data_IF_283805285073
#
_entry.id   IF_283805285073
#
_cell.length_a   1.000
_cell.length_b   1.000
_cell.length_c   1.000
_cell.angle_alpha   90.00
_cell.angle_beta   90.00
_cell.angle_gamma   90.00
#
_symmetry.space_group_name_H-M   'P 1'
#
loop_
_entity.id
_entity.type
_entity.pdbx_description
1 polymer ?
#
# COMPACT_ATOMS: atom_id res chain seq x y z
N UNK A 1 25.78 -39.84 77.22
CA UNK A 1 23.94 -39.35 76.90
C UNK A 1 24.45 -38.64 76.41
N UNK A 2 24.14 -39.66 74.38
CA UNK A 2 24.71 -38.90 73.42
C UNK A 2 23.00 -39.03 72.83
N UNK A 3 22.75 -37.91 72.45
CA UNK A 3 21.62 -37.53 71.48
C UNK A 3 22.21 -37.31 69.81
N UNK A 4 21.05 -38.90 69.05
CA UNK A 4 20.96 -38.95 67.81
C UNK A 4 19.48 -37.82 67.17
N UNK A 5 19.71 -36.95 66.38
CA UNK A 5 19.56 -36.28 65.48
C UNK A 5 18.99 -36.74 64.32
N UNK A 6 17.52 -36.78 64.11
CA UNK A 6 17.31 -37.33 62.59
C UNK A 6 17.75 -36.66 61.44
N UNK A 7 17.97 -37.61 60.28
CA UNK A 7 18.55 -36.81 58.60
C UNK A 7 17.10 -36.29 58.12
N UNK A 8 16.72 -35.58 58.05
CA UNK A 8 15.24 -35.23 57.00
C UNK A 8 15.79 -35.27 55.66
N UNK A 9 15.56 -36.55 54.81
CA UNK A 9 15.97 -36.44 53.42
C UNK A 9 14.90 -35.50 52.61
N UNK A 10 15.27 -34.60 51.91
CA UNK A 10 14.13 -33.67 51.23
C UNK A 10 14.13 -34.13 49.70
N UNK A 11 13.25 -34.22 49.59
CA UNK A 11 12.45 -35.00 48.11
C UNK A 11 12.15 -33.50 47.37
N UNK A 12 13.27 -33.55 46.19
CA UNK A 12 13.41 -32.85 44.97
C UNK A 12 12.41 -32.99 44.21
N UNK A 13 11.51 -32.43 43.84
CA UNK A 13 10.50 -32.38 43.28
C UNK A 13 11.10 -32.12 42.25
N UNK A 14 11.24 -33.07 40.57
CA UNK A 14 11.71 -32.53 39.35
C UNK A 14 11.40 -32.05 38.31
N UNK A 15 11.06 -30.70 38.48
CA UNK A 15 10.03 -30.21 37.25
C UNK A 15 10.28 -30.94 35.76
N UNK A 16 10.12 -31.07 35.46
CA UNK A 16 9.62 -31.59 33.89
C UNK A 16 9.61 -30.38 32.99
N UNK A 17 10.59 -29.98 31.89
CA UNK A 17 10.32 -28.91 31.26
C UNK A 17 9.23 -29.82 30.03
N UNK A 18 8.06 -29.22 30.18
CA UNK A 18 7.17 -29.97 28.78
C UNK A 18 7.87 -28.45 27.81
N UNK A 19 8.28 -29.05 26.90
CA UNK A 19 8.63 -27.73 25.89
C UNK A 19 7.22 -27.32 25.41
N UNK A 20 7.02 -25.98 25.10
CA UNK A 20 6.28 -25.39 24.39
C UNK A 20 5.75 -25.84 23.42
N UNK A 21 5.27 -26.25 22.64
CA UNK A 21 5.16 -26.62 21.56
C UNK A 21 5.16 -25.10 20.81
N UNK A 22 6.31 -24.89 19.77
CA UNK A 22 6.57 -23.45 18.94
C UNK A 22 5.17 -22.90 18.30
N UNK A 23 4.63 -22.37 18.54
CA UNK A 23 3.36 -21.77 17.73
C UNK A 23 3.78 -21.87 16.16
N UNK A 24 3.03 -22.48 15.46
CA UNK A 24 3.12 -22.45 13.92
C UNK A 24 3.26 -21.08 13.78
N UNK A 25 4.12 -20.77 12.34
CA UNK A 25 3.97 -19.31 12.33
C UNK A 25 2.48 -19.37 11.67
N UNK A 26 1.95 -18.48 12.05
CA UNK A 26 0.91 -18.11 10.89
C UNK A 26 1.04 -18.05 8.98
N UNK A 27 0.43 -19.14 8.90
CA UNK A 27 0.44 -19.32 6.93
C UNK A 27 -0.19 -18.73 6.27
N UNK A 28 0.04 -18.17 5.08
CA UNK A 28 -0.88 -17.52 3.66
C UNK A 28 -2.13 -18.04 3.65
N UNK A 29 -2.97 -17.23 3.65
CA UNK A 29 -4.74 -17.30 3.81
C UNK A 29 -4.92 -18.47 2.50
N UNK A 30 -5.79 -19.73 2.68
CA UNK A 30 -6.08 -20.01 1.84
C UNK A 30 -7.10 -19.59 0.87
N UNK A 31 -7.13 -19.78 -0.11
CA UNK A 31 -8.15 -19.44 -1.20
C UNK A 31 -9.31 -19.06 -1.10
N UNK A 32 -9.90 -19.94 -0.19
CA UNK A 32 -11.53 -19.89 0.88
C UNK A 32 -11.47 -18.98 1.43
N UNK A 33 -10.65 -18.79 2.33
CA UNK A 33 -10.56 -17.39 3.11
C UNK A 33 -10.24 -16.51 2.24
N UNK A 34 -9.98 -16.14 1.54
CA UNK A 34 -8.89 -14.88 0.79
C UNK A 34 -10.62 -14.47 -0.21
N UNK A 35 -11.12 -15.67 -0.61
CA UNK A 35 -12.56 -15.12 -1.34
C UNK A 35 -13.72 -14.89 -0.79
N UNK A 36 -13.42 -15.67 0.47
CA UNK A 36 -14.67 -14.98 1.31
C UNK A 36 -14.84 -13.83 2.18
N UNK A 37 -13.60 -13.26 2.38
CA UNK A 37 -12.87 -12.35 3.03
C UNK A 37 -13.70 -10.97 1.42
N UNK A 38 -13.11 -11.57 0.44
CA UNK A 38 -13.18 -10.44 -0.64
C UNK A 38 -14.44 -10.29 -0.61
N UNK A 39 -15.79 -10.95 -1.07
CA UNK A 39 -16.90 -10.74 -1.06
C UNK A 39 -17.91 -10.59 0.07
N UNK A 40 -17.27 -10.54 1.05
CA UNK A 40 -17.97 -9.72 2.27
C UNK A 40 -17.25 -7.92 2.16
N UNK A 41 -16.34 -7.64 1.07
CA UNK A 41 -16.56 -6.30 0.62
C UNK A 41 -17.11 -5.56 -0.35
N UNK A 42 -17.86 -6.29 -1.48
CA UNK A 42 -18.52 -6.03 -2.07
C UNK A 42 -17.95 -5.30 -3.18
N UNK A 43 -18.04 -4.51 -4.55
CA UNK A 43 -17.63 -3.54 -5.29
C UNK A 43 -16.63 -2.51 -5.02
N UNK A 44 -15.12 -3.30 -4.74
CA UNK A 44 -14.28 -2.08 -4.53
C UNK A 44 -13.58 -1.13 -5.52
N UNK A 45 -13.63 0.50 -5.23
CA UNK A 45 -13.40 1.65 -6.27
C UNK A 45 -13.31 2.28 -5.44
N UNK A 46 -11.39 2.40 -5.66
CA UNK A 46 -11.25 3.34 -5.13
C UNK A 46 -9.83 4.19 -5.69
N UNK A 47 -9.20 4.62 -4.74
CA UNK A 47 -8.09 5.99 -5.64
C UNK A 47 -6.69 5.51 -4.49
N UNK A 48 -5.45 5.68 -5.27
CA UNK A 48 -4.37 6.19 -4.37
C UNK A 48 -4.50 7.76 -3.65
N UNK A 49 -4.48 7.78 -2.52
CA UNK A 49 -4.40 8.96 -1.98
C UNK A 49 -3.27 9.41 -1.20
N UNK A 50 -3.19 10.45 -1.16
CA UNK A 50 -2.34 11.57 -0.58
C UNK A 50 -2.84 13.03 -0.79
N UNK A 51 -2.81 13.87 0.54
CA UNK A 51 -4.03 14.88 0.62
C UNK A 51 -2.82 15.77 -0.64
N UNK A 52 -3.74 16.48 -1.45
CA UNK A 52 -3.13 17.61 -2.40
C UNK A 52 -2.57 18.87 -1.42
N UNK A 53 -2.50 18.84 -0.01
CA UNK A 53 -1.10 20.00 0.02
C UNK A 53 -0.12 18.96 0.67
N UNK A 54 0.21 17.56 0.56
CA UNK A 54 1.25 16.36 0.14
C UNK A 54 2.08 16.61 -0.88
N UNK A 55 3.27 16.73 -0.88
CA UNK A 55 4.31 15.64 -2.05
C UNK A 55 4.67 14.67 -1.74
N UNK A 56 4.62 14.03 -0.42
CA UNK A 56 4.89 12.87 -0.64
C UNK A 56 4.73 12.04 1.27
N UNK A 57 4.49 10.93 1.79
CA UNK A 57 4.43 10.25 2.43
C UNK A 57 4.92 11.14 3.94
N UNK A 58 5.72 11.66 3.82
CA UNK A 58 6.37 12.17 4.84
C UNK A 58 5.77 13.33 5.18
N UNK A 59 5.26 14.30 4.22
CA UNK A 59 4.59 15.59 4.30
C UNK A 59 3.46 15.25 4.76
N UNK A 60 2.86 13.98 4.22
CA UNK A 60 1.23 13.62 4.94
C UNK A 60 1.39 13.32 6.28
N UNK A 61 2.25 12.54 6.80
CA UNK A 61 1.90 11.71 7.91
C UNK A 61 3.10 12.56 9.32
N UNK A 62 3.96 12.84 9.11
CA UNK A 62 4.69 14.04 9.89
C UNK A 62 4.28 14.94 11.12
N UNK A 63 4.87 15.10 12.32
CA UNK A 63 4.27 15.81 12.79
C UNK A 63 3.69 17.85 12.65
N UNK A 64 4.78 18.12 11.88
CA UNK A 64 4.39 19.71 11.64
C UNK A 64 4.04 19.84 10.44
N UNK A 65 3.33 18.78 9.72
CA UNK A 65 2.37 19.07 8.38
C UNK A 65 1.65 18.32 8.32
N UNK A 66 0.99 17.22 9.38
CA UNK A 66 0.01 16.59 9.35
C UNK A 66 -1.52 17.15 9.01
N UNK A 67 -2.44 17.06 8.34
CA UNK A 67 -3.34 17.94 8.53
C UNK A 67 -4.65 16.98 8.06
N UNK A 68 -5.50 16.82 9.58
CA UNK A 68 -6.60 16.12 9.63
C UNK A 68 -7.47 16.82 9.11
N UNK A 69 -7.89 17.85 8.67
CA UNK A 69 -9.32 18.27 8.20
C UNK A 69 -9.12 18.35 7.15
N UNK A 70 -8.14 18.86 6.09
CA UNK A 70 -7.24 18.38 4.47
C UNK A 70 -7.86 16.84 4.38
N UNK A 71 -7.29 16.07 5.48
CA UNK A 71 -7.76 14.90 5.14
C UNK A 71 -9.49 14.40 5.44
N UNK A 72 -9.83 15.21 5.79
CA UNK A 72 -11.52 14.88 6.30
C UNK A 72 -12.66 15.34 5.16
N UNK A 73 -11.76 16.55 4.57
CA UNK A 73 -12.05 17.01 3.37
C UNK A 73 -12.20 16.05 2.23
N UNK A 74 -11.13 15.93 1.83
CA UNK A 74 -10.43 15.39 0.61
C UNK A 74 -11.24 13.30 0.60
N UNK A 75 -11.45 12.89 2.03
CA UNK A 75 -11.99 11.77 1.65
C UNK A 75 -13.83 12.16 1.59
N UNK A 76 -14.44 13.18 2.49
CA UNK A 76 -15.56 13.14 1.93
C UNK A 76 -16.04 13.51 0.37
N UNK A 77 -14.83 14.29 -0.12
CA UNK A 77 -14.85 14.69 -1.98
C UNK A 77 -15.14 12.76 -2.40
N UNK A 78 -14.26 12.60 -2.03
CA UNK A 78 -13.91 10.58 -2.35
C UNK A 78 -15.12 9.89 -2.33
N UNK A 79 -15.67 9.93 -0.91
CA UNK A 79 -17.16 9.50 -0.78
C UNK A 79 -18.29 10.17 -1.64
N UNK A 80 -18.09 11.00 -2.06
CA UNK A 80 -19.69 12.38 -2.40
C UNK A 80 -19.15 11.77 -4.06
N UNK A 81 -18.19 11.51 -4.71
CA UNK A 81 -18.03 10.71 -6.29
C UNK A 81 -18.03 9.67 -6.25
N UNK A 82 -18.14 8.65 -4.86
CA UNK A 82 -18.55 7.09 -5.23
C UNK A 82 -17.47 6.18 -4.70
N UNK A 83 -16.07 6.92 -3.97
CA UNK A 83 -15.13 6.08 -3.71
C UNK A 83 -15.80 4.93 -2.36
N UNK A 84 -15.20 3.89 -2.39
CA UNK A 84 -15.43 3.12 -0.91
C UNK A 84 -14.05 2.81 -0.26
N UNK A 85 -13.01 3.14 -0.92
CA UNK A 85 -11.96 2.50 -0.78
C UNK A 85 -10.51 3.73 -0.98
N UNK A 86 -9.46 4.19 -0.26
CA UNK A 86 -8.61 4.32 -0.61
C UNK A 86 -6.56 3.63 -0.31
N UNK A 87 -5.90 3.32 -1.14
CA UNK A 87 -4.75 3.07 -1.10
C UNK A 87 -3.86 4.22 -0.60
N UNK A 88 -3.23 3.85 0.61
CA UNK A 88 -2.40 5.16 1.07
C UNK A 88 -0.74 4.65 2.11
N UNK A 89 -0.05 5.19 1.38
CA UNK A 89 1.58 5.06 1.71
C UNK A 89 1.94 5.57 3.08
N UNK A 90 2.22 4.93 3.49
CA UNK A 90 3.31 4.60 4.84
C UNK A 90 4.42 5.30 4.43
N UNK A 91 5.44 5.21 5.65
CA UNK A 91 6.81 5.83 5.37
C UNK A 91 7.78 5.60 6.87
N UNK A 92 8.51 4.34 6.67
CA UNK A 92 9.36 3.61 7.91
C UNK A 92 10.43 4.69 9.06
N UNK A 93 10.80 6.25 8.07
CA UNK A 93 11.60 7.20 9.11
C UNK A 93 9.83 7.29 9.69
N UNK A 94 8.86 8.17 9.54
CA UNK A 94 8.07 8.17 10.37
C UNK A 94 7.88 7.93 12.06
N UNK A 95 7.94 6.20 11.55
CA UNK A 95 7.87 5.61 12.57
C UNK A 95 9.44 5.51 13.57
N UNK A 96 10.53 5.80 12.91
CA UNK A 96 11.83 6.17 13.37
C UNK A 96 12.27 7.18 14.25
N UNK A 97 11.28 8.25 13.93
CA UNK A 97 11.13 9.45 14.54
C UNK A 97 10.32 8.96 15.53
N UNK A 98 9.36 9.28 15.36
CA UNK A 98 8.17 9.07 16.89
C UNK A 98 6.96 7.76 16.53
N UNK A 99 7.46 6.60 16.80
CA UNK A 99 6.35 5.28 16.67
C UNK A 99 4.67 5.76 17.60
N UNK A 100 4.90 6.53 18.24
CA UNK A 100 3.53 6.91 19.29
C UNK A 100 2.94 7.72 18.96
N UNK A 101 3.49 8.85 18.22
CA UNK A 101 3.03 10.01 17.39
C UNK A 101 2.18 9.76 16.31
N UNK A 102 2.99 9.04 15.52
CA UNK A 102 2.93 8.38 14.40
C UNK A 102 1.64 7.38 14.54
N UNK A 103 1.22 6.43 15.38
CA UNK A 103 0.80 5.49 15.66
C UNK A 103 -1.04 6.46 16.01
N UNK A 104 -0.78 7.61 16.18
CA UNK A 104 -1.92 8.17 16.90
C UNK A 104 -2.46 9.08 15.69
N UNK A 105 -1.76 9.54 14.68
CA UNK A 105 -1.59 10.40 13.30
C UNK A 105 -2.54 9.02 12.30
N UNK A 106 -2.19 7.80 12.62
CA UNK A 106 -3.03 6.57 12.20
C UNK A 106 -4.22 6.09 12.01
N UNK A 107 -4.05 6.46 13.86
CA UNK A 107 -5.46 5.98 14.14
C UNK A 107 -6.93 7.43 13.59
N UNK A 108 -6.16 8.59 14.04
CA UNK A 108 -6.76 9.29 13.88
C UNK A 108 -7.41 9.16 12.31
N UNK A 109 -6.63 9.31 11.21
CA UNK A 109 -6.73 9.18 9.98
C UNK A 109 -7.84 8.02 9.35
N UNK A 110 -7.77 6.48 10.23
CA UNK A 110 -8.64 5.68 10.08
C UNK A 110 -9.99 6.11 10.84
N UNK A 111 -10.14 6.92 11.34
CA UNK A 111 -11.42 7.64 12.33
C UNK A 111 -11.98 7.87 11.17
N UNK A 112 -10.90 9.15 10.87
CA UNK A 112 -11.68 9.83 9.70
C UNK A 112 -12.02 9.59 8.40
N UNK A 113 -11.18 8.43 7.67
CA UNK A 113 -11.91 7.20 6.71
C UNK A 113 -12.80 6.92 7.17
N UNK A 114 -13.26 6.06 8.31
CA UNK A 114 -14.24 5.74 8.35
C UNK A 114 -15.74 6.39 8.33
N UNK A 115 -16.02 7.64 9.11
CA UNK A 115 -16.96 8.65 8.78
C UNK A 115 -17.10 8.33 7.76
N UNK A 116 -16.19 8.89 6.43
CA UNK A 116 -16.91 8.70 5.08
C UNK A 116 -17.27 7.29 4.64
N UNK A 117 -17.40 5.94 5.86
CA UNK A 117 -17.14 4.89 5.11
C UNK A 117 -16.20 4.06 3.94
N UNK A 118 -14.86 5.11 4.50
CA UNK A 118 -14.10 4.52 3.44
C UNK A 118 -13.12 3.84 4.29
N UNK A 119 -12.86 2.15 3.15
CA UNK A 119 -11.62 1.64 3.58
C UNK A 119 -10.22 1.66 3.25
N UNK A 120 -9.22 2.28 4.50
CA UNK A 120 -7.78 2.12 3.60
C UNK A 120 -7.19 1.01 3.36
N UNK A 121 -6.15 1.09 1.88
CA UNK A 121 -5.56 -0.53 1.81
C UNK A 121 -4.34 0.54 2.50
N UNK A 122 -3.68 -0.07 3.07
CA UNK A 122 -2.15 0.74 3.97
C UNK A 122 -0.65 0.03 3.05
N UNK A 123 0.03 0.84 2.51
CA UNK A 123 1.55 0.33 1.87
C UNK A 123 2.55 0.72 2.94
N UNK A 124 3.21 -0.23 3.32
CA UNK A 124 4.16 0.06 3.95
C UNK A 124 5.34 0.39 3.48
N UNK A 125 6.25 -0.17 2.18
CA UNK A 125 7.35 0.21 1.98
C UNK A 125 7.06 0.39 0.06
N UNK A 126 8.31 1.15 -0.70
CA UNK A 126 7.62 1.84 -1.97
C UNK A 126 9.53 1.72 -2.28
N UNK A 127 9.36 1.56 -3.34
CA UNK A 127 10.36 1.63 -4.72
C UNK A 127 10.07 2.73 -5.26
N UNK A 128 9.25 3.55 -5.36
CA UNK A 128 9.06 4.29 -6.92
C UNK A 128 10.04 5.62 -6.22
N UNK A 129 10.60 6.41 -7.19
CA UNK A 129 11.33 8.02 -7.09
C UNK A 129 12.21 8.09 -6.60
N UNK A 130 12.52 9.01 -5.44
CA UNK A 130 13.55 9.33 -5.08
C UNK A 130 14.37 8.33 -3.89
N UNK A 131 15.57 8.08 -4.23
CA UNK A 131 16.05 6.51 -3.64
C UNK A 131 16.55 7.16 -1.68
N UNK A 132 16.51 8.59 -1.97
CA UNK A 132 16.72 9.04 -0.29
C UNK A 132 15.95 10.11 0.22
N UNK A 133 15.02 9.47 0.99
CA UNK A 133 14.29 10.40 1.67
C UNK A 133 14.48 10.85 2.76
N UNK A 134 14.12 12.10 3.28
CA UNK A 134 14.92 13.08 4.36
C UNK A 134 13.70 13.35 5.15
N UNK A 135 13.42 13.30 6.26
CA UNK A 135 12.39 13.23 7.64
C UNK A 135 12.82 15.01 7.44
N UNK A 136 11.45 15.73 7.96
CA UNK A 136 11.31 17.12 8.01
C UNK A 136 10.69 17.82 6.90
N UNK A 137 11.41 19.33 6.35
CA UNK A 137 10.82 20.07 5.30
C UNK A 137 10.98 19.53 3.92
N UNK A 138 9.97 18.86 3.55
CA UNK A 138 9.97 18.76 2.06
C UNK A 138 10.23 19.68 1.05
N UNK A 139 11.00 19.16 -0.09
CA UNK A 139 11.18 20.04 -1.24
C UNK A 139 9.64 20.92 -1.43
N UNK A 140 9.44 22.00 -2.49
CA UNK A 140 8.82 22.06 -3.41
C UNK A 140 8.74 21.64 -4.71
N UNK A 141 7.51 21.00 -5.34
CA UNK A 141 7.48 19.87 -6.49
C UNK A 141 8.18 20.87 -7.88
N UNK A 142 8.66 20.18 -8.20
CA UNK A 142 9.81 20.70 -9.82
C UNK A 142 8.35 21.02 -10.34
N UNK A 143 8.26 22.34 -10.92
CA UNK A 143 6.97 22.98 -11.71
C UNK A 143 6.80 22.01 -12.68
N UNK A 144 5.68 21.68 -13.27
CA UNK A 144 4.93 20.94 -14.60
C UNK A 144 5.88 19.35 -14.57
N UNK A 145 6.40 18.78 -13.26
CA UNK A 145 6.83 17.87 -13.42
C UNK A 145 6.12 16.43 -12.14
N UNK A 146 5.55 15.99 -13.09
CA UNK A 146 4.84 14.06 -12.40
C UNK A 146 5.37 14.05 -11.29
N UNK A 147 5.02 13.91 -9.84
CA UNK A 147 5.05 13.14 -9.04
C UNK A 147 6.89 13.82 -8.37
N UNK A 148 7.40 14.95 -8.89
CA UNK A 148 8.82 14.92 -8.65
C UNK A 148 9.50 15.52 -7.17
N UNK A 149 8.44 15.05 -6.10
CA UNK A 149 8.82 14.97 -4.65
C UNK A 149 8.56 13.88 -3.42
N UNK A 150 8.00 12.95 -4.69
CA UNK A 150 8.11 11.11 -4.32
C UNK A 150 9.38 10.63 -3.54
N UNK A 151 9.35 9.80 -2.80
CA UNK A 151 10.34 9.49 -2.09
C UNK A 151 10.26 7.79 -1.80
N UNK A 152 10.74 7.48 -2.09
CA UNK A 152 11.21 5.69 -1.25
C UNK A 152 11.50 5.59 0.13
N UNK A 153 10.53 3.81 0.20
CA UNK A 153 10.59 3.46 2.16
C UNK A 153 10.90 1.90 1.47
N UNK A 154 11.79 1.45 2.17
CA UNK A 154 12.71 2.28 2.70
C UNK A 154 13.67 2.64 1.55
N UNK A 155 14.26 3.87 2.28
CA UNK A 155 15.00 4.38 1.06
C UNK A 155 16.56 4.14 0.59
N UNK A 156 17.41 3.87 -0.50
CA UNK A 156 18.57 3.27 -0.89
C UNK A 156 19.66 2.66 0.58
N UNK A 157 19.74 3.64 1.54
CA UNK A 157 20.29 3.83 2.70
C UNK A 157 20.09 2.76 3.50
N UNK A 158 18.74 2.42 4.36
CA UNK A 158 18.39 1.84 5.10
C UNK A 158 17.78 0.39 4.30
N UNK A 159 17.77 0.14 3.12
CA UNK A 159 17.64 -1.02 2.09
C UNK A 159 19.13 -1.85 2.05
N UNK A 160 20.42 -0.74 2.31
CA UNK A 160 21.52 -1.13 1.41
C UNK A 160 22.05 -1.77 3.15
N UNK A 161 21.58 -1.32 4.06
CA UNK A 161 22.65 -1.53 5.61
C UNK A 161 21.19 -2.68 6.36
N UNK A 162 21.67 -3.46 6.42
CA UNK A 162 21.28 -4.75 7.58
C UNK A 162 20.69 -4.07 9.17
N UNK A 163 21.64 -3.05 9.70
CA UNK A 163 21.63 -2.85 10.83
C UNK A 163 20.48 -2.10 11.18
N UNK A 164 19.30 -1.92 9.98
CA UNK A 164 17.73 -1.06 10.24
C UNK A 164 16.97 -2.30 9.64
N UNK A 165 17.34 -3.56 9.91
CA UNK A 165 16.18 -4.01 9.58
C UNK A 165 15.51 -4.58 10.89
N UNK A 166 16.31 -4.34 12.21
CA UNK A 166 15.28 -4.40 13.69
C UNK A 166 14.25 -2.93 13.95
N UNK A 167 14.62 -1.92 12.97
CA UNK A 167 13.32 -0.71 12.75
C UNK A 167 12.72 -1.09 12.26
N UNK A 168 12.70 -1.79 10.63
CA UNK A 168 11.90 -1.75 9.77
C UNK A 168 11.08 -2.78 10.09
N UNK A 169 11.36 -3.73 10.91
CA UNK A 169 10.70 -5.20 11.32
C UNK A 169 9.77 -4.61 12.59
N UNK A 170 10.50 -3.82 13.33
CA UNK A 170 9.62 -2.81 14.64
C UNK A 170 8.69 -2.09 14.28
N UNK A 171 9.07 -1.78 12.86
CA UNK A 171 7.59 -0.43 12.28
C UNK A 171 6.35 -1.15 11.28
N UNK A 172 6.74 -2.56 10.76
CA UNK A 172 5.88 -3.23 10.36
C UNK A 172 5.05 -3.88 11.33
N UNK A 173 5.65 -4.37 12.48
CA UNK A 173 4.96 -5.46 13.33
C UNK A 173 4.20 -4.54 13.96
N UNK A 174 4.42 -3.23 14.68
CA UNK A 174 4.24 -2.29 15.44
C UNK A 174 3.01 -1.90 14.81
N UNK A 175 2.74 -0.95 13.70
CA UNK A 175 1.51 -0.53 13.12
C UNK A 175 0.57 -1.74 12.46
N UNK A 176 1.00 -3.07 12.35
CA UNK A 176 0.05 -4.02 12.15
C UNK A 176 -0.80 -4.14 13.34
N UNK A 177 0.15 -4.75 14.57
CA UNK A 177 -0.37 -4.96 15.69
C UNK A 177 -1.25 -4.00 16.87
N UNK A 178 -1.18 -2.39 16.14
CA UNK A 178 -2.53 -1.57 16.44
C UNK A 178 -3.20 -1.69 15.96
N UNK A 179 -3.48 -2.38 14.68
CA UNK A 179 -4.71 -1.99 13.70
C UNK A 179 -5.05 -3.78 13.64
N UNK A 180 -4.68 -4.89 14.21
CA UNK A 180 -4.76 -6.11 14.38
C UNK A 180 -6.19 -7.01 13.74
N UNK A 181 -6.99 -6.15 14.17
CA UNK A 181 -8.13 -6.81 14.44
C UNK A 181 -9.21 -5.41 14.04
N UNK A 182 -8.83 -4.23 13.43
CA UNK A 182 -9.81 -3.07 12.66
C UNK A 182 -10.12 -3.86 11.28
N UNK A 183 -11.36 -4.10 11.52
CA UNK A 183 -12.25 -3.92 10.43
C UNK A 183 -12.88 -2.57 9.37
N UNK A 184 -12.42 -1.59 9.81
CA UNK A 184 -12.27 -0.20 9.03
C UNK A 184 -10.84 -0.39 8.14
N UNK A 185 -9.71 -1.14 8.49
CA UNK A 185 -8.83 -1.05 7.34
C UNK A 185 -8.96 -2.58 6.65
N UNK A 186 -8.82 -2.11 5.22
CA UNK A 186 -8.37 -2.74 3.93
C UNK A 186 -8.37 -4.00 3.97
N UNK A 187 -7.13 -3.68 4.22
CA UNK A 187 -6.15 -4.66 3.96
C UNK A 187 -4.47 -3.74 4.45
N UNK A 188 -3.08 -5.19 3.75
CA UNK A 188 -1.94 -4.14 3.88
C UNK A 188 -1.06 -4.52 2.70
N UNK A 189 -0.74 -3.44 2.21
CA UNK A 189 0.24 -3.48 1.01
C UNK A 189 1.37 -3.54 1.20
N UNK A 190 2.06 -4.31 1.50
CA UNK A 190 3.79 -4.50 2.20
C UNK A 190 4.51 -4.04 1.16
N UNK A 191 4.54 -4.03 -0.07
CA UNK A 191 5.60 -3.17 -0.82
C UNK A 191 4.71 -2.99 -2.07
N UNK A 192 4.99 -1.47 -2.47
CA UNK A 192 4.78 -0.64 -3.74
C UNK A 192 5.93 -1.51 -4.79
N UNK A 193 5.64 -1.61 -6.08
CA UNK A 193 7.02 -2.45 -6.84
C UNK A 193 7.92 -2.13 -6.42
N UNK A 194 8.16 -3.25 -6.01
CA UNK A 194 9.68 -3.52 -5.44
C UNK A 194 10.54 -3.69 -5.93
N UNK A 195 10.72 -4.18 -7.77
CA UNK A 195 11.51 -4.56 -8.29
C UNK A 195 11.38 -2.73 -9.42
N UNK A 196 11.31 -1.72 -8.88
CA UNK A 196 10.93 -0.30 -9.96
C UNK A 196 12.39 0.02 -9.63
N UNK A 197 13.05 0.34 -11.08
CA UNK A 197 14.32 0.82 -11.54
C UNK A 197 14.25 1.98 -10.84
N UNK A 198 13.48 2.84 -11.15
CA UNK A 198 13.42 4.04 -10.73
C UNK A 198 14.43 5.14 -11.53
N UNK A 199 14.24 4.97 -12.74
CA UNK A 199 15.17 5.02 -14.14
C UNK A 199 15.50 6.70 -14.05
N UNK A 200 14.41 7.95 -13.70
CA UNK A 200 15.14 8.81 -13.29
C UNK A 200 16.28 9.44 -11.97
N UNK A 201 16.29 8.55 -11.43
CA UNK A 201 17.07 8.25 -10.14
C UNK A 201 18.62 7.07 -10.58
N UNK A 202 18.15 6.53 -11.35
CA UNK A 202 19.04 4.60 -11.24
C UNK A 202 20.47 5.16 -11.06
N UNK A 203 20.88 6.14 -11.05
CA UNK A 203 22.62 6.01 -10.89
C UNK A 203 22.57 6.37 -9.10
N UNK A 204 21.15 6.72 -8.46
CA UNK A 204 21.49 6.80 -7.07
C UNK A 204 20.91 5.50 -6.31
N UNK A 205 20.51 4.48 -6.92
CA UNK A 205 19.73 3.68 -6.42
C UNK A 205 21.47 2.60 -6.27
N UNK A 206 21.00 1.69 -5.57
CA UNK A 206 21.98 0.99 -5.31
C UNK A 206 21.73 -0.15 -6.27
N UNK A 207 23.35 -0.85 -7.06
CA UNK A 207 23.60 -1.40 -7.84
C UNK A 207 22.92 -2.92 -7.98
N UNK A 208 22.89 -3.10 -6.08
CA UNK A 208 21.93 -4.77 -6.06
C UNK A 208 21.15 -4.69 -5.40
N UNK A 209 20.01 -3.55 -5.62
CA UNK A 209 18.87 -2.62 -5.47
C UNK A 209 17.88 -4.27 -5.15
N UNK A 210 17.82 -5.07 -6.51
CA UNK A 210 17.07 -5.90 -6.56
C UNK A 210 17.49 -7.39 -6.04
N UNK A 211 17.92 -7.63 -5.35
CA UNK A 211 18.97 -9.12 -4.84
C UNK A 211 18.33 -8.42 -3.48
N UNK A 212 18.55 -7.43 -2.42
CA UNK A 212 18.48 -6.78 -1.41
C UNK A 212 16.59 -6.70 -1.67
N UNK A 213 16.44 -6.16 -2.34
CA UNK A 213 14.68 -6.16 -1.98
C UNK A 213 13.96 -7.97 -2.32
N UNK A 214 14.96 -8.97 -2.97
CA UNK A 214 14.47 -10.15 -2.61
C UNK A 214 14.93 -11.28 -1.48
N UNK A 215 16.00 -10.17 -0.76
CA UNK A 215 16.41 -11.05 0.55
C UNK A 215 14.58 -10.30 1.41
N UNK A 216 15.02 -8.61 1.21
CA UNK A 216 13.95 -8.33 2.37
C UNK A 216 12.51 -8.78 2.50
N UNK A 217 11.98 -8.65 1.00
CA UNK A 217 10.00 -8.45 1.26
C UNK A 217 10.00 -10.02 1.89
N UNK A 218 9.97 -11.37 1.53
CA UNK A 218 9.93 -12.50 2.44
C UNK A 218 10.31 -12.56 3.76
N UNK A 219 11.31 -11.29 4.42
CA UNK A 219 11.01 -11.50 5.65
C UNK A 219 9.88 -10.07 6.17
N UNK A 220 9.58 -9.23 5.29
CA UNK A 220 8.34 -8.53 5.63
C UNK A 220 7.04 -9.22 5.57
N UNK A 221 7.06 -10.17 4.56
CA UNK A 221 5.84 -11.19 5.00
C UNK A 221 6.06 -12.23 5.97
N UNK A 222 6.78 -12.49 6.59
CA UNK A 222 7.07 -12.96 7.67
C UNK A 222 6.88 -12.33 9.18
N UNK A 223 7.41 -10.90 8.72
CA UNK A 223 7.31 -9.85 10.04
C UNK A 223 5.62 -9.62 10.23
N UNK A 224 4.81 -9.61 9.26
CA UNK A 224 3.44 -9.06 9.13
C UNK A 224 2.26 -10.33 9.70
N UNK A 225 3.14 -11.24 9.18
CA UNK A 225 2.04 -12.92 9.31
C UNK A 225 2.63 -13.05 10.75
N UNK A 226 3.45 -13.09 11.86
CA UNK A 226 4.21 -12.98 12.71
C UNK A 226 2.53 -12.60 14.02
N UNK A 227 2.39 -11.14 13.12
CA UNK A 227 1.12 -10.68 13.75
C UNK A 227 -0.46 -11.28 13.73
N UNK A 228 -0.58 -11.97 13.04
CA UNK A 228 -1.72 -12.35 12.40
C UNK A 228 -2.71 -11.80 12.46
N UNK A 229 -3.03 -10.42 11.53
CA UNK A 229 -3.86 -9.61 11.21
C UNK A 229 -5.04 -10.20 10.85
N UNK A 230 -6.31 -9.72 11.09
CA UNK A 230 -7.43 -10.26 10.44
C UNK A 230 -7.76 -9.41 9.19
N UNK A 231 -6.94 -8.59 8.13
CA UNK A 231 -6.68 -8.07 7.38
C UNK A 231 -6.03 -9.01 6.35
N UNK A 232 -6.00 -9.16 5.34
CA UNK A 232 -5.44 -9.76 3.88
C UNK A 232 -4.17 -8.96 4.42
N UNK A 233 -2.74 -9.59 3.34
CA UNK A 233 -1.32 -8.97 2.70
C UNK A 233 -1.44 -9.54 1.94
N UNK A 234 -0.72 -8.07 1.10
CA UNK A 234 -0.51 -8.31 -0.39
C UNK A 234 1.11 -8.25 -0.70
N UNK A 235 1.57 -7.60 -2.29
CA UNK A 235 2.19 -6.49 -2.68
C UNK A 235 2.25 -7.42 -4.01
N UNK A 236 1.77 -6.09 -5.05
CA UNK A 236 1.36 -5.87 -6.14
C UNK A 236 2.11 -5.93 -6.95
N UNK A 237 2.33 -7.19 -8.49
CA UNK A 237 2.69 -7.14 -9.42
C UNK A 237 2.58 -6.10 -10.40
N UNK A 238 3.60 -5.55 -11.60
CA UNK A 238 3.26 -4.29 -12.61
C UNK A 238 3.80 -4.51 -13.67
N UNK A 239 5.04 -5.22 -13.82
CA UNK A 239 5.76 -5.54 -14.95
C UNK A 239 6.12 -6.80 -15.23
N UNK A 240 6.48 -7.45 -16.35
CA UNK A 240 7.05 -8.77 -17.48
C UNK A 240 5.87 -9.76 -17.46
N UNK A 241 6.01 -11.11 -17.07
CA UNK A 241 5.53 -12.11 -17.14
C UNK A 241 5.18 -12.36 -16.01
N UNK A 242 3.86 -13.06 -15.34
CA UNK A 242 3.30 -13.27 -14.21
C UNK A 242 2.92 -14.55 -14.38
N UNK A 243 3.45 -15.59 -15.43
CA UNK A 243 3.14 -17.14 -15.58
C UNK A 243 4.06 -17.76 -14.65
N UNK A 244 3.77 -18.63 -13.68
CA UNK A 244 4.68 -19.55 -13.25
C UNK A 244 6.12 -20.31 -13.64
N UNK A 245 6.52 -20.15 -14.88
CA UNK A 245 7.66 -20.29 -15.47
C UNK A 245 8.18 -19.53 -15.93
N UNK A 246 7.82 -18.21 -15.98
CA UNK A 246 8.03 -17.00 -16.41
C UNK A 246 8.23 -15.92 -15.97
N UNK A 247 7.80 -15.81 -14.38
CA UNK A 247 8.27 -14.48 -13.64
C UNK A 247 9.24 -14.36 -13.03
N UNK A 248 9.59 -13.25 -12.94
CA UNK A 248 10.90 -13.23 -11.85
C UNK A 248 10.45 -13.49 -10.46
N UNK A 249 11.72 -13.51 -10.25
CA UNK A 249 11.95 -13.94 -8.35
C UNK A 249 11.33 -12.63 -7.80
N UNK A 250 11.13 -11.34 -7.78
CA UNK A 250 10.12 -10.79 -6.94
C UNK A 250 9.02 -10.84 -7.37
N UNK A 251 8.01 -10.96 -8.40
CA UNK A 251 6.81 -11.47 -8.77
C UNK A 251 6.91 -12.80 -7.95
N UNK A 252 7.43 -13.36 -8.37
CA UNK A 252 7.43 -14.99 -7.55
C UNK A 252 7.65 -14.68 -6.01
N UNK A 253 7.91 -13.80 -5.18
CA UNK A 253 7.48 -13.57 -4.08
C UNK A 253 5.96 -13.34 -3.67
N UNK A 254 5.96 -12.14 -4.39
CA UNK A 254 5.10 -11.32 -4.01
C UNK A 254 3.36 -11.71 -4.39
N UNK A 255 3.47 -13.46 -5.66
CA UNK A 255 2.42 -13.61 -6.14
C UNK A 255 2.24 -14.97 -5.13
N UNK A 256 3.37 -15.67 -4.65
CA UNK A 256 3.52 -16.73 -3.37
C UNK A 256 3.03 -16.52 -1.88
N UNK A 257 3.10 -15.03 -1.50
CA UNK A 257 2.92 -14.72 -0.26
C UNK A 257 2.09 -14.07 0.10
N UNK A 258 0.83 -13.42 -1.39
CA UNK A 258 -0.17 -12.29 -1.30
C UNK A 258 -1.39 -13.30 -0.92
N UNK A 259 -2.00 -12.81 0.29
CA UNK A 259 -3.25 -13.65 0.24
C UNK A 259 -4.36 -13.18 -0.60
N UNK A 260 -4.61 -11.70 -1.20
CA UNK A 260 -4.92 -11.48 -2.19
C UNK A 260 -4.03 -10.52 -3.25
N UNK A 261 -4.32 -11.23 -4.43
CA UNK A 261 -3.85 -10.92 -5.29
C UNK A 261 -3.97 -9.23 -5.70
N UNK A 262 -2.58 -8.38 -6.11
CA UNK A 262 -2.41 -6.91 -6.27
C UNK A 262 -2.00 -7.10 -7.38
N UNK A 263 -2.48 -5.66 -8.78
CA UNK A 263 -1.35 -6.03 -9.51
C UNK A 263 -1.60 -3.72 -9.72
N UNK A 264 -0.37 -3.90 -11.16
CA UNK A 264 -0.95 -2.16 -11.87
C UNK A 264 -0.89 -2.74 -13.39
N UNK A 265 -1.83 -1.76 -13.44
CA UNK A 265 -1.95 -1.75 -15.45
C UNK A 265 -2.29 0.05 -15.95
N UNK A 266 -1.66 0.34 -16.16
CA UNK A 266 -2.03 1.28 -17.43
C UNK A 266 -2.48 1.12 -19.00
N UNK A 267 -2.90 0.44 -19.17
CA UNK A 267 -2.85 -0.53 -20.48
C UNK A 267 -4.70 0.21 -20.46
N UNK A 268 -4.86 0.13 -21.68
CA UNK A 268 -6.02 -0.09 -22.48
C UNK A 268 -7.00 -0.90 -22.16
N UNK A 269 -8.28 -1.43 -22.33
CA UNK A 269 -9.11 -2.18 -21.93
C UNK A 269 -8.93 -3.91 -22.13
N UNK A 270 -8.23 -4.13 -23.25
CA UNK A 270 -7.67 -5.49 -23.68
C UNK A 270 -6.27 -5.69 -22.80
N UNK A 271 -5.55 -5.20 -22.62
CA UNK A 271 -4.02 -5.28 -21.95
C UNK A 271 -4.96 -5.74 -20.64
N UNK A 272 -5.39 -4.71 -20.52
CA UNK A 272 -6.22 -4.47 -18.23
C UNK A 272 -6.70 -5.98 -18.49
N UNK A 273 -7.43 -6.76 -19.49
CA UNK A 273 -8.53 -7.66 -19.20
C UNK A 273 -7.43 -8.76 -19.54
N UNK A 274 -6.64 -9.02 -20.15
CA UNK A 274 -5.19 -9.79 -20.08
C UNK A 274 -4.74 -10.08 -18.86
N UNK A 275 -3.91 -8.80 -17.98
CA UNK A 275 -3.38 -9.08 -16.94
C UNK A 275 -4.67 -9.73 -16.32
N UNK A 276 -5.43 -9.41 -15.92
CA UNK A 276 -6.73 -10.16 -14.70
C UNK A 276 -6.64 -11.47 -15.71
N UNK A 277 -6.69 -12.01 -16.69
CA UNK A 277 -6.79 -13.32 -17.12
C UNK A 277 -5.26 -14.17 -16.96
N UNK A 278 -3.92 -13.88 -16.95
CA UNK A 278 -2.76 -14.29 -16.37
C UNK A 278 -2.94 -14.70 -15.09
N UNK A 279 -3.50 -13.69 -13.79
CA UNK A 279 -3.56 -13.95 -12.60
C UNK A 279 -4.71 -14.99 -12.20
N UNK A 280 -5.93 -14.97 -12.78
CA UNK A 280 -7.29 -15.73 -12.87
C UNK A 280 -6.73 -17.22 -12.11
N UNK A 281 -5.82 -17.94 -12.67
CA UNK A 281 -5.34 -19.07 -12.56
C UNK A 281 -4.82 -19.19 -10.95
N UNK A 282 -4.71 -18.37 -10.44
CA UNK A 282 -4.22 -18.30 -8.79
C UNK A 282 -5.52 -18.58 -7.84
N UNK A 283 -6.85 -18.48 -8.32
CA UNK A 283 -8.22 -19.09 -7.81
C UNK A 283 -8.16 -18.12 -6.38
N UNK A 284 -7.72 -16.90 -6.25
CA UNK A 284 -7.88 -15.78 -5.50
C UNK A 284 -8.10 -14.48 -6.00
N UNK A 285 -9.18 -13.52 -5.09
CA UNK A 285 -9.07 -12.03 -5.19
C UNK A 285 -8.68 -11.55 -5.68
N UNK A 286 -8.61 -10.79 -6.65
CA UNK A 286 -7.73 -9.69 -7.78
C UNK A 286 -7.94 -8.12 -7.68
N UNK A 287 -7.05 -7.27 -7.08
CA UNK A 287 -7.41 -5.99 -7.27
C UNK A 287 -6.69 -5.38 -8.37
N UNK A 288 -7.14 -4.47 -8.51
CA UNK A 288 -6.08 -3.72 -9.61
C UNK A 288 -5.55 -2.33 -8.47
N UNK A 289 -4.57 -2.62 -8.05
CA UNK A 289 -4.50 -1.15 -7.04
C UNK A 289 -3.68 0.06 -8.12
N UNK A 290 -3.79 0.14 -9.29
CA UNK A 290 -3.21 1.22 -9.98
C UNK A 290 -3.39 0.85 -10.88
N UNK A 291 -4.45 2.03 -11.62
CA UNK A 291 -4.68 2.11 -13.28
C UNK A 291 -4.68 4.12 -13.50
N UNK A 292 -5.31 3.97 -14.73
CA UNK A 292 -5.97 5.03 -15.53
C UNK A 292 -4.51 6.29 -15.43
N UNK A 293 -4.42 5.96 -16.75
CA UNK A 293 -3.41 6.96 -17.63
C UNK A 293 -4.24 7.56 -18.96
N UNK A 294 -5.18 8.46 -18.71
CA UNK A 294 -5.92 9.02 -19.46
C UNK A 294 -5.83 8.58 -20.96
N UNK A 295 -4.45 9.42 -21.69
CA UNK A 295 -3.79 9.05 -22.87
C UNK A 295 -3.47 8.14 -23.46
N UNK A 296 -2.96 7.57 -22.76
CA UNK A 296 -3.20 5.75 -22.56
C UNK A 296 -4.20 5.08 -22.93
N UNK A 297 -5.50 5.15 -22.84
CA UNK A 297 -6.83 4.49 -22.64
C UNK A 297 -7.25 4.07 -21.80
N UNK A 298 -6.38 3.99 -20.87
CA UNK A 298 -7.03 3.82 -19.43
C UNK A 298 -7.31 4.77 -18.59
N UNK A 299 -8.98 4.28 -18.68
CA UNK A 299 -10.02 5.43 -18.23
C UNK A 299 -10.60 4.93 -17.54
N UNK A 300 -11.67 5.56 -16.53
CA UNK A 300 -12.59 5.47 -15.26
C UNK A 300 -13.59 4.14 -16.43
N UNK A 301 -14.26 4.74 -17.21
CA UNK A 301 -15.14 4.49 -18.03
C UNK A 301 -15.15 3.03 -18.84
N UNK A 302 -13.40 3.08 -19.04
CA UNK A 302 -13.17 2.00 -20.03
C UNK A 302 -12.89 0.78 -19.03
N UNK A 303 -11.98 0.70 -17.94
CA UNK A 303 -11.51 0.23 -16.92
C UNK A 303 -12.29 -0.40 -16.05
N UNK A 304 -12.98 0.46 -15.31
CA UNK A 304 -14.39 0.07 -13.74
C UNK A 304 -15.17 -1.15 -14.78
N UNK A 305 -16.21 -0.91 -15.97
CA UNK A 305 -17.01 -1.89 -15.97
C UNK A 305 -15.85 -3.37 -16.51
N UNK A 306 -15.41 -3.42 -16.72
CA UNK A 306 -14.05 -4.46 -17.02
C UNK A 306 -13.87 -5.06 -15.44
N UNK A 307 -13.32 -4.51 -14.80
CA UNK A 307 -12.76 -4.85 -13.45
C UNK A 307 -14.60 -5.30 -12.60
N UNK A 308 -15.28 -4.77 -13.00
CA UNK A 308 -16.87 -5.17 -12.28
C UNK A 308 -16.87 -6.80 -12.89
N UNK A 309 -16.79 -6.74 -14.12
CA UNK A 309 -17.49 -7.90 -14.97
C UNK A 309 -16.48 -9.30 -14.48
N UNK A 310 -15.52 -8.79 -13.88
CA UNK A 310 -14.41 -9.79 -13.31
C UNK A 310 -14.28 -10.01 -11.86
N UNK A 311 -15.17 -9.46 -11.69
CA UNK A 311 -15.33 -9.10 -9.66
C UNK A 311 -13.60 -8.64 -8.97
N UNK A 312 -12.99 -7.48 -10.05
CA UNK A 312 -11.79 -6.92 -9.43
C UNK A 312 -12.09 -5.72 -8.80
N UNK A 313 -11.30 -5.09 -7.77
CA UNK A 313 -11.04 -4.02 -7.43
C UNK A 313 -10.21 -3.15 -7.77
N UNK A 314 -10.98 -2.51 -8.13
CA UNK A 314 -9.86 -1.11 -8.83
C UNK A 314 -9.32 0.44 -8.30
N UNK A 315 -8.58 0.72 -7.93
CA UNK A 315 -7.86 2.04 -7.49
C UNK A 315 -7.09 2.89 -8.53
N UNK A 316 -7.67 3.38 -8.79
CA UNK A 316 -6.71 4.70 -9.60
C UNK A 316 -5.76 5.77 -8.76
N UNK A 317 -4.77 5.53 -10.07
CA UNK A 317 -3.40 6.95 -9.25
C UNK A 317 -4.16 8.15 -9.60
N UNK A 318 -4.10 8.99 -8.01
CA UNK A 318 -4.27 10.09 -7.85
C UNK A 318 -5.77 10.74 -7.56
N UNK A 319 -6.20 11.34 -6.52
CA UNK A 319 -7.12 11.57 -6.18
C UNK A 319 -7.77 13.17 -6.44
N UNK A 320 -7.02 13.81 -6.13
CA UNK A 320 -6.90 15.18 -6.06
C UNK A 320 -6.08 15.80 -6.32
N UNK A 321 -6.01 16.80 -7.34
CA UNK A 321 -4.59 17.26 -8.15
C UNK A 321 -4.16 18.19 -6.56
N UNK A 322 -2.98 18.00 -6.76
CA UNK A 322 -1.86 19.06 -5.74
C UNK A 322 -0.32 18.70 -5.84
N UNK A 323 0.16 18.74 -4.83
CA UNK A 323 1.65 18.69 -5.00
C UNK A 323 2.53 18.28 -5.48
N UNK A 324 1.77 16.66 -5.78
CA UNK A 324 2.30 15.96 -6.66
C UNK A 324 2.15 15.92 -7.84
N UNK A 325 1.61 17.11 -8.40
CA UNK A 325 1.60 16.99 -9.88
C UNK A 325 1.06 16.03 -10.91
N UNK A 326 0.59 14.71 -10.37
CA UNK A 326 0.30 13.59 -10.93
C UNK A 326 -0.86 13.56 -12.26
N UNK A 327 -1.00 15.24 -12.40
CA UNK A 327 -1.84 15.37 -14.00
C UNK A 327 -1.19 15.27 -14.63
N UNK A 328 0.09 15.84 -14.52
CA UNK A 328 1.21 15.78 -16.12
C UNK A 328 1.47 14.34 -16.06
N UNK A 329 2.22 13.98 -17.26
CA UNK A 329 2.08 12.81 -17.76
C UNK A 329 3.52 12.57 -17.60
N UNK A 330 4.22 11.15 -17.28
CA UNK A 330 5.57 10.60 -17.22
C UNK A 330 6.74 11.09 -17.66
N UNK A 331 6.33 11.85 -19.40
CA UNK A 331 7.36 12.29 -20.15
C UNK A 331 7.65 13.68 -19.72
N UNK A 332 6.84 13.82 -18.65
CA UNK A 332 7.12 15.37 -17.79
C UNK A 332 8.73 15.36 -17.35
N UNK A 333 9.19 14.63 -16.88
CA UNK A 333 10.65 14.01 -16.52
C UNK A 333 11.53 14.74 -17.41
N UNK A 334 11.20 14.48 -18.67
CA UNK A 334 11.99 14.52 -19.81
C UNK A 334 12.13 15.91 -20.35
N UNK A 335 10.44 16.40 -20.66
CA UNK A 335 10.30 17.86 -21.03
C UNK A 335 9.01 18.03 -20.16
N UNK A 336 9.69 19.35 -18.81
CA UNK A 336 8.38 19.98 -18.21
C UNK A 336 7.58 20.76 -18.63
N UNK A 337 6.63 20.47 -18.49
CA UNK A 337 4.72 21.27 -18.81
C UNK A 337 5.28 22.43 -18.13
N UNK A 338 4.75 23.59 -18.99
CA UNK A 338 4.53 25.25 -18.50
C UNK A 338 3.15 25.36 -18.17
N UNK A 339 2.34 24.53 -18.69
CA UNK A 339 1.02 24.36 -18.96
C UNK A 339 0.34 23.66 -18.31
N UNK A 340 -1.00 23.57 -17.84
CA UNK A 340 -1.62 22.31 -17.24
C UNK A 340 -2.33 21.51 -18.86
N UNK A 341 -1.86 20.27 -18.54
CA UNK A 341 -2.05 19.67 -20.08
C UNK A 341 -4.08 19.57 -20.10
N UNK A 342 -5.03 19.77 -21.26
CA UNK A 342 -6.04 20.24 -21.04
C UNK A 342 -6.61 18.16 -20.95
N UNK A 343 -5.96 17.41 -20.78
CA UNK A 343 -6.33 15.90 -20.85
C UNK A 343 -5.36 15.52 -19.67
N UNK A 344 -5.71 15.48 -18.14
CA UNK A 344 -5.37 15.29 -17.19
C UNK A 344 -4.50 13.54 -16.80
N UNK A 345 -3.41 13.32 -16.79
CA UNK A 345 -3.03 11.77 -17.01
C UNK A 345 -3.46 11.24 -15.88
N UNK A 346 -3.46 11.38 -14.55
CA UNK A 346 -4.46 11.28 -13.37
C UNK A 346 -5.20 12.08 -12.39
N UNK A 347 -5.45 12.04 -11.45
CA UNK A 347 -6.36 12.89 -11.06
C UNK A 347 -7.61 12.87 -11.23
N UNK A 348 -8.90 12.07 -9.91
CA UNK A 348 -10.02 12.37 -10.10
C UNK A 348 -10.67 13.71 -10.27
N UNK A 349 -10.02 14.92 -8.85
CA UNK A 349 -10.58 15.45 -9.10
C UNK A 349 -9.84 17.11 -9.13
N UNK A 350 -10.50 18.03 -9.33
CA UNK A 350 -9.49 18.99 -9.38
C UNK A 350 -9.24 19.83 -7.52
N UNK A 351 -8.63 20.76 -7.25
CA UNK A 351 -8.20 21.02 -6.14
C UNK A 351 -9.56 21.62 -5.19
N UNK A 352 -10.67 21.95 -5.25
CA UNK A 352 -11.75 22.59 -5.45
C UNK A 352 -12.74 21.32 -4.85
N UNK A 353 -12.45 19.85 -4.98
CA UNK A 353 -12.93 18.83 -5.34
C UNK A 353 -14.25 18.80 -6.24
N UNK A 354 -14.37 19.38 -7.45
CA UNK A 354 -15.04 19.18 -8.63
C UNK A 354 -14.43 17.98 -9.32
N UNK A 355 -14.83 17.35 -9.97
CA UNK A 355 -14.34 15.85 -10.94
C UNK A 355 -13.76 16.94 -11.82
N UNK A 356 -12.65 16.37 -12.47
CA UNK A 356 -12.10 16.55 -13.52
C UNK A 356 -12.81 16.40 -14.62
N UNK A 357 -13.58 14.94 -14.82
CA UNK A 357 -14.53 14.81 -15.86
C UNK A 357 -15.85 14.13 -15.02
N UNK A 358 -16.99 14.72 -15.01
CA UNK A 358 -18.18 14.56 -14.63
C UNK A 358 -18.62 12.90 -14.92
N UNK A 359 -18.04 12.61 -15.99
CA UNK A 359 -18.33 10.91 -16.56
C UNK A 359 -18.04 9.71 -15.84
N UNK A 360 -16.50 10.15 -15.28
CA UNK A 360 -16.18 9.71 -13.94
C UNK A 360 -16.74 9.01 -13.35
N UNK A 361 -17.11 10.64 -12.02
CA UNK A 361 -17.59 10.02 -11.31
C UNK A 361 -19.21 9.84 -11.20
N UNK A 362 -19.67 9.85 -12.27
CA UNK A 362 -20.76 9.22 -12.38
C UNK A 362 -20.96 7.72 -12.66
N UNK A 363 -19.51 7.06 -13.59
CA UNK A 363 -19.05 6.12 -13.56
C UNK A 363 -19.38 4.82 -12.37
N UNK A 364 -18.37 5.63 -11.31
CA UNK A 364 -17.94 5.30 -10.15
C UNK A 364 -18.99 5.40 -9.13
N UNK A 365 -19.98 5.44 -9.30
CA UNK A 365 -21.14 6.08 -8.10
C UNK A 365 -21.97 5.03 -8.77
N UNK A 366 -22.37 4.68 -10.24
CA UNK A 366 -23.57 3.59 -10.79
C UNK A 366 -22.58 2.57 -10.06
N UNK A 367 -21.23 2.02 -10.40
CA UNK A 367 -20.80 0.54 -9.73
C UNK A 367 -20.62 0.55 -8.07
N UNK A 368 -21.07 1.37 -7.89
CA UNK A 368 -21.05 1.19 -6.10
C UNK A 368 -21.76 1.63 -5.45
N UNK A 369 -22.77 2.05 -6.12
CA UNK A 369 -24.26 1.95 -5.53
C UNK A 369 -24.02 3.13 -5.14
N UNK A 370 -22.93 3.88 -4.23
CA UNK A 370 -23.00 5.19 -3.62
C UNK A 370 -24.01 6.38 -4.58
N UNK A 371 -25.09 6.92 -3.20
CA UNK A 371 -25.84 8.03 -3.76
C UNK A 371 -24.90 9.57 -3.21
N UNK A 372 -24.91 10.11 -3.56
CA UNK A 372 -24.50 11.91 -2.85
C UNK A 372 -25.52 12.27 -1.60
N UNK A 373 -25.66 12.40 -0.92
CA UNK A 373 -25.71 13.18 0.08
C UNK A 373 -27.12 14.11 0.20
#
# INVERSE_FOLDING_TARGET
>A
MALKLPLLLAAGTALTHVPRAAAEQPTRWSPDRANRWYQAQGQLVGANFITSTAINQLEMFQTGTYDPRRIDTELGWARFHGLNTVRVFLHDQLWAQDSRSFQLRLAQFVGIAARHRIKPLFVFFDSCWDPHPRAGRQRAPKPGVHNSGWVQSPGAERLADPRYRPTLQAYVTGVLTQFRNDDRVLGWDLWNEPDNPAKVYGSLEPSDKLDRVADLLPQVFGWARSVDPSQPLTSGVWQGDWDAGSRSTIAGIQLDNSDVVTFHSYDGPSGFENRIGELASLGRPIMCTEYMARPQGSTVEKILPIAQRHNVGAFNWGLVAGKTQTYFPWDSWDHPYTTIPKVWFHDLLRPDGHAFQDTESQTIRALTGVRPA
#
